data_IF_120680766269
#
_entry.id   IF_120680766269
#
_cell.length_a   1.000
_cell.length_b   1.000
_cell.length_c   1.000
_cell.angle_alpha   90.00
_cell.angle_beta   90.00
_cell.angle_gamma   90.00
#
_symmetry.space_group_name_H-M   'P 1'
#
loop_
_entity.id
_entity.type
_entity.pdbx_description
1 polymer ?
#
# COMPACT_ATOMS: atom_id res chain seq x y z
N UNK A 1 -8.29 6.82 -13.67
CA UNK A 1 -7.07 6.05 -13.80
C UNK A 1 -7.50 5.25 -12.77
N UNK A 2 -7.77 5.35 -11.47
CA UNK A 2 -7.53 4.51 -10.77
C UNK A 2 -8.79 3.47 -10.61
N UNK A 3 -9.97 3.84 -10.83
CA UNK A 3 -10.63 3.08 -11.05
C UNK A 3 -11.36 1.74 -11.81
N UNK A 4 -9.92 2.06 -12.94
CA UNK A 4 -10.08 0.97 -13.81
C UNK A 4 -9.01 -0.09 -13.48
N UNK A 5 -7.81 0.34 -12.60
CA UNK A 5 -6.98 -0.33 -12.23
C UNK A 5 -7.43 -1.51 -11.04
N UNK A 6 -8.54 -0.94 -10.21
CA UNK A 6 -9.11 -1.96 -9.22
C UNK A 6 -10.43 -2.64 -10.06
N UNK A 7 -10.85 -2.02 -10.83
CA UNK A 7 -11.65 -3.05 -12.10
C UNK A 7 -11.23 -4.14 -12.51
N UNK A 8 -9.70 -4.10 -13.14
CA UNK A 8 -8.72 -5.53 -14.20
C UNK A 8 -8.65 -5.92 -13.03
N UNK A 9 -8.07 -5.92 -12.04
CA UNK A 9 -7.66 -6.84 -10.53
C UNK A 9 -8.68 -7.15 -9.96
N UNK A 10 -9.86 -6.69 -9.92
CA UNK A 10 -10.99 -7.53 -9.37
C UNK A 10 -11.13 -8.03 -10.30
N UNK A 11 -11.12 -8.27 -11.61
CA UNK A 11 -11.57 -9.58 -13.05
C UNK A 11 -10.60 -10.41 -13.07
N UNK A 12 -9.34 -10.17 -12.81
CA UNK A 12 -8.22 -11.23 -12.52
C UNK A 12 -8.15 -11.92 -11.83
N UNK A 13 -8.66 -11.51 -9.89
CA UNK A 13 -8.59 -12.13 -8.68
C UNK A 13 -10.12 -12.90 -9.21
N UNK A 14 -11.32 -12.74 -9.11
CA UNK A 14 -12.39 -13.13 -9.73
C UNK A 14 -12.06 -14.41 -10.73
N UNK A 15 -11.48 -14.34 -11.80
CA UNK A 15 -10.66 -15.39 -12.65
C UNK A 15 -9.98 -16.40 -11.88
N UNK A 16 -9.25 -15.67 -11.02
CA UNK A 16 -7.89 -16.90 -10.63
C UNK A 16 -8.42 -17.65 -8.90
N UNK A 17 -9.68 -17.09 -8.37
CA UNK A 17 -9.67 -17.25 -7.28
C UNK A 17 -11.32 -18.17 -6.93
N UNK A 18 -12.11 -17.79 -7.47
CA UNK A 18 -13.32 -18.92 -8.01
C UNK A 18 -14.72 -18.49 -6.63
N UNK A 19 -13.62 -17.93 -5.47
CA UNK A 19 -14.28 -17.56 -4.22
C UNK A 19 -15.73 -16.67 -4.63
N UNK A 20 -17.05 -16.47 -4.38
CA UNK A 20 -18.18 -15.46 -4.12
C UNK A 20 -17.86 -14.45 -3.53
N UNK A 21 -18.02 -13.27 -3.59
CA UNK A 21 -17.90 -12.37 -2.69
C UNK A 21 -18.89 -12.41 -0.92
N UNK A 22 -18.02 -12.65 -0.24
CA UNK A 22 -19.04 -13.46 1.09
C UNK A 22 -18.92 -12.22 1.67
N UNK A 23 -20.05 -11.74 1.97
CA UNK A 23 -20.77 -10.28 2.52
C UNK A 23 -20.02 -10.00 3.89
N UNK A 24 -19.22 -10.79 4.45
CA UNK A 24 -18.65 -10.86 5.94
C UNK A 24 -17.69 -10.53 6.11
N UNK A 25 -16.87 -9.31 6.36
CA UNK A 25 -15.49 -9.00 6.67
C UNK A 25 -15.04 -10.01 7.73
N UNK A 26 -14.62 -10.69 7.52
CA UNK A 26 -14.17 -11.93 8.54
C UNK A 26 -13.10 -11.09 9.50
N UNK A 27 -13.47 -11.21 11.32
CA UNK A 27 -12.03 -10.25 11.76
C UNK A 27 -10.44 -10.44 11.75
N UNK A 28 -10.48 -11.63 10.61
CA UNK A 28 -9.27 -11.66 10.32
C UNK A 28 -8.67 -11.25 8.82
N UNK A 29 -9.56 -10.64 8.31
CA UNK A 29 -9.07 -9.40 6.96
C UNK A 29 -9.00 -7.98 7.84
N UNK A 30 -9.62 -7.89 8.76
CA UNK A 30 -9.18 -6.23 9.32
C UNK A 30 -8.14 -6.62 9.84
N UNK A 31 -8.01 -7.47 10.52
CA UNK A 31 -6.33 -7.76 11.01
C UNK A 31 -5.08 -7.83 10.15
N UNK A 32 -5.56 -8.09 8.71
CA UNK A 32 -4.77 -8.00 7.79
C UNK A 32 -4.67 -6.63 7.27
N UNK A 33 -5.21 -5.95 7.04
CA UNK A 33 -5.59 -4.97 6.51
C UNK A 33 -4.95 -3.68 7.68
N UNK A 34 -5.14 -3.63 9.01
CA UNK A 34 -4.66 -3.44 9.91
C UNK A 34 -2.98 -3.25 10.24
N UNK A 35 -2.48 -4.74 9.77
CA UNK A 35 -1.02 -5.00 9.08
C UNK A 35 -0.80 -4.31 8.49
N UNK A 36 -0.97 -4.12 7.15
CA UNK A 36 -0.46 -4.05 5.72
C UNK A 36 -0.91 -2.18 6.10
N UNK A 37 -1.27 -1.51 7.01
CA UNK A 37 -1.47 0.03 6.90
C UNK A 37 -0.23 0.30 7.71
N UNK A 38 -0.36 -0.46 9.09
CA UNK A 38 1.02 -0.48 10.09
C UNK A 38 2.23 -0.72 9.08
N UNK A 39 2.63 -1.43 8.07
CA UNK A 39 3.89 -1.60 7.59
C UNK A 39 3.86 -0.23 6.44
N UNK A 40 2.89 0.13 5.41
CA UNK A 40 2.89 1.54 4.87
C UNK A 40 3.31 2.52 5.45
N UNK A 41 2.51 2.72 7.02
CA UNK A 41 2.75 4.29 7.54
C UNK A 41 4.24 3.79 7.95
N UNK A 42 5.04 2.94 8.53
CA UNK A 42 6.40 2.85 8.63
C UNK A 42 7.35 3.07 7.51
N UNK A 43 7.25 2.69 6.35
CA UNK A 43 7.99 2.88 5.57
C UNK A 43 7.44 4.63 5.19
N UNK A 44 6.32 5.25 5.11
CA UNK A 44 5.84 6.18 4.81
C UNK A 44 6.49 7.37 6.00
N UNK A 45 6.79 7.19 6.96
CA UNK A 45 7.28 7.94 7.92
C UNK A 45 9.03 7.80 7.23
N UNK A 46 9.49 7.04 7.12
CA UNK A 46 11.20 6.64 6.90
C UNK A 46 10.95 7.75 5.57
N UNK A 47 10.43 7.62 4.67
CA UNK A 47 10.43 8.43 3.27
C UNK A 47 10.37 10.15 3.29
N UNK A 48 9.34 10.18 4.52
CA UNK A 48 9.00 11.88 5.18
C UNK A 48 10.05 12.01 5.80
N UNK A 49 10.67 11.22 6.68
CA UNK A 49 12.05 11.94 7.47
C UNK A 49 13.35 12.14 6.04
N UNK A 50 12.86 11.36 5.34
CA UNK A 50 14.21 11.21 3.94
C UNK A 50 14.01 12.70 3.50
N UNK A 51 12.69 12.59 3.63
CA UNK A 51 12.20 14.38 2.17
C UNK A 51 12.29 15.46 3.12
N UNK A 52 12.43 15.20 4.52
CA UNK A 52 12.98 16.92 5.04
C UNK A 52 14.10 16.66 5.68
N UNK A 53 14.90 15.14 5.40
CA UNK A 53 16.69 15.11 4.88
C UNK A 53 17.19 16.32 4.09
N UNK A 54 16.53 15.63 2.53
CA UNK A 54 16.60 16.76 1.85
C UNK A 54 16.49 17.92 1.67
N UNK A 55 15.37 18.59 2.31
CA UNK A 55 15.23 20.20 2.89
C UNK A 55 16.52 20.16 3.54
N UNK A 56 16.61 19.75 4.25
CA UNK A 56 17.69 19.95 5.63
C UNK A 56 18.70 20.36 4.92
N UNK A 57 19.42 19.92 4.12
CA UNK A 57 20.37 19.50 3.38
C UNK A 57 20.61 20.93 1.89
N UNK A 58 19.59 21.84 2.51
CA UNK A 58 19.95 22.72 1.21
C UNK A 58 19.83 22.22 -0.07
N UNK A 59 19.08 21.12 -0.39
CA UNK A 59 18.21 20.71 -1.59
C UNK A 59 17.31 21.31 -1.89
N UNK A 60 16.96 21.64 -3.57
CA UNK A 60 15.99 21.77 -4.12
C UNK A 60 14.29 21.18 -3.79
N UNK A 61 13.27 22.30 -3.64
CA UNK A 61 12.67 21.99 -3.05
C UNK A 61 12.11 20.51 -3.80
N UNK A 62 11.96 20.57 -5.05
CA UNK A 62 11.48 20.11 -6.22
C UNK A 62 11.86 18.65 -5.39
N UNK A 63 13.27 18.22 -4.99
CA UNK A 63 13.91 16.56 -4.77
C UNK A 63 13.30 16.32 -3.40
N UNK A 64 12.65 17.23 -2.00
CA UNK A 64 11.94 16.85 -0.90
C UNK A 64 10.74 16.15 -1.79
N UNK A 65 10.32 16.99 -2.59
CA UNK A 65 8.55 16.42 -2.90
C UNK A 65 8.60 15.65 -4.15
N UNK A 66 9.33 14.77 -4.76
CA UNK A 66 9.78 13.89 -5.67
C UNK A 66 9.64 12.72 -4.57
N UNK A 67 10.60 12.75 -3.60
CA UNK A 67 10.84 11.90 -2.63
C UNK A 67 9.57 11.82 -1.65
N UNK A 68 9.28 12.50 -1.18
CA UNK A 68 7.87 12.32 -0.50
C UNK A 68 6.88 11.54 -1.22
N UNK A 69 6.25 12.19 -2.21
CA UNK A 69 5.00 11.04 -3.19
C UNK A 69 6.21 10.22 -3.75
N UNK A 70 7.13 9.37 -4.00
CA UNK A 70 7.89 8.13 -4.45
C UNK A 70 7.76 7.67 -3.06
N UNK A 71 7.87 8.07 -1.97
CA UNK A 71 7.67 7.42 -0.42
C UNK A 71 6.34 6.81 -0.25
N UNK A 72 4.97 8.09 -0.81
CA UNK A 72 4.07 7.40 -0.62
C UNK A 72 3.38 6.46 -1.35
N UNK A 73 3.88 6.19 -2.64
CA UNK A 73 3.76 5.57 -3.52
C UNK A 73 4.30 4.25 -3.51
N UNK A 74 5.30 3.99 -3.03
CA UNK A 74 5.91 2.29 -2.20
C UNK A 74 5.23 1.96 -1.26
N UNK A 75 4.98 3.16 -0.49
CA UNK A 75 3.93 2.88 1.18
C UNK A 75 2.85 2.19 0.75
N UNK A 76 2.19 2.81 -0.62
CA UNK A 76 0.86 1.96 -1.20
C UNK A 76 0.95 0.61 -1.75
N UNK A 77 2.56 0.77 -2.63
CA UNK A 77 2.20 -0.93 -3.42
C UNK A 77 2.68 -1.64 -2.31
N UNK A 78 3.64 -1.41 -1.14
CA UNK A 78 3.86 -2.35 -0.28
C UNK A 78 2.66 -2.88 0.42
N UNK A 79 1.72 -1.96 0.83
CA UNK A 79 0.60 -2.35 1.71
C UNK A 79 -0.12 -2.80 0.75
N UNK A 80 -0.73 -2.86 -0.32
CA UNK A 80 -1.75 -3.97 -1.26
C UNK A 80 -0.22 -5.11 -1.66
N UNK A 81 0.80 -5.17 -1.61
CA UNK A 81 1.44 -6.42 -1.63
C UNK A 81 1.41 -7.10 -0.21
N UNK A 82 1.94 -6.47 0.80
CA UNK A 82 1.71 -7.24 2.15
C UNK A 82 -0.06 -7.96 2.22
N UNK A 83 -0.74 -7.32 1.77
CA UNK A 83 -2.27 -7.90 2.14
C UNK A 83 -2.44 -8.89 1.04
N UNK A 84 -2.09 -8.91 0.20
CA UNK A 84 -2.24 -10.31 -1.00
C UNK A 84 -1.20 -11.13 -0.04
N UNK A 85 -0.17 -11.11 0.36
CA UNK A 85 1.04 -11.89 0.42
C UNK A 85 0.47 -12.17 2.28
N UNK A 86 -0.60 -11.69 2.72
CA UNK A 86 -1.27 -12.40 4.27
C UNK A 86 -2.09 -13.25 4.29
N UNK A 87 -3.21 -12.61 2.97
CA UNK A 87 -3.88 -13.50 2.43
C UNK A 87 -3.47 -15.04 1.97
N UNK A 88 -2.79 -14.74 0.73
CA UNK A 88 -2.08 -15.90 0.47
C UNK A 88 -1.63 -17.06 1.54
N UNK A 89 -1.13 -16.38 2.85
CA UNK A 89 -0.34 -16.94 3.67
C UNK A 89 -1.05 -17.40 5.04
N UNK A 90 -2.53 -17.35 4.80
CA UNK A 90 -3.55 -17.65 5.71
C UNK A 90 -2.98 -17.75 7.44
N UNK A 91 -2.61 -16.22 7.16
CA UNK A 91 -2.18 -15.93 8.59
C UNK A 91 -3.00 -14.03 8.97
#
# INVERSE_FOLDING_TARGET
MQIIVHIVFAIINKIVTQEDLSSISDERDKMIELKAVRIAHWIFIIGFMLSMGFLAMGKEIWVMLITLIASGFLASIISETAKLYFYRSGV
#
